data_IF_489763877816
#
_entry.id   IF_489763877816
#
_cell.length_a   1.000
_cell.length_b   1.000
_cell.length_c   1.000
_cell.angle_alpha   90.00
_cell.angle_beta   90.00
_cell.angle_gamma   90.00
#
_symmetry.space_group_name_H-M   'P 1'
#
loop_
_entity.id
_entity.type
_entity.pdbx_description
1 polymer ?
#
# COMPACT_ATOMS: atom_id res chain seq x y z
N UNK A 1 -33.01 -17.38 -3.54
CA UNK A 1 -34.23 -16.94 -3.59
C UNK A 1 -34.87 -18.46 -3.29
N UNK A 2 -36.10 -18.47 -3.31
CA UNK A 2 -36.89 -20.32 -2.69
C UNK A 2 -36.48 -21.21 -3.70
N UNK A 3 -35.76 -20.91 -5.15
CA UNK A 3 -35.74 -22.33 -6.08
C UNK A 3 -33.97 -23.02 -5.38
N UNK A 4 -33.26 -21.95 -5.29
CA UNK A 4 -31.83 -22.14 -4.25
C UNK A 4 -32.25 -22.93 -3.08
N UNK A 5 -33.10 -22.75 -2.14
CA UNK A 5 -32.78 -23.11 -0.79
C UNK A 5 -33.61 -24.65 -0.91
N UNK A 6 -34.31 -25.10 -1.81
CA UNK A 6 -34.94 -26.67 -2.45
C UNK A 6 -33.69 -27.47 -2.63
N UNK A 7 -33.03 -27.04 -3.28
CA UNK A 7 -31.39 -27.63 -4.20
C UNK A 7 -30.30 -28.32 -2.82
N UNK A 8 -30.24 -26.82 -2.23
CA UNK A 8 -28.93 -26.71 -1.40
C UNK A 8 -29.53 -26.68 0.41
N UNK A 9 -30.94 -26.92 0.59
CA UNK A 9 -31.20 -27.16 2.28
C UNK A 9 -31.20 -26.36 3.08
N UNK A 10 -31.39 -27.01 4.04
CA UNK A 10 -30.66 -25.66 5.17
C UNK A 10 -29.70 -25.19 5.43
N UNK A 11 -28.75 -25.21 4.61
CA UNK A 11 -27.42 -24.52 4.05
C UNK A 11 -27.41 -23.30 3.29
N UNK A 12 -28.94 -22.95 3.01
CA UNK A 12 -29.12 -21.95 2.24
C UNK A 12 -29.99 -20.74 2.54
N UNK A 13 -30.42 -20.36 3.92
CA UNK A 13 -31.30 -19.61 4.58
C UNK A 13 -30.79 -18.10 3.83
N UNK A 14 -29.25 -17.86 3.98
CA UNK A 14 -28.96 -16.28 3.33
C UNK A 14 -28.07 -16.30 1.84
N UNK A 15 -28.83 -17.27 1.02
CA UNK A 15 -28.51 -17.57 -0.51
C UNK A 15 -27.52 -18.47 -0.53
N UNK A 16 -26.91 -18.78 -1.94
CA UNK A 16 -26.22 -19.52 -2.65
C UNK A 16 -25.26 -18.83 -3.51
N UNK A 17 -24.05 -19.18 -3.31
CA UNK A 17 -22.96 -18.54 -4.60
C UNK A 17 -22.72 -19.20 -5.13
N UNK A 18 -23.18 -19.93 -6.50
CA UNK A 18 -22.46 -20.94 -7.52
C UNK A 18 -21.56 -20.32 -8.48
N UNK A 19 -20.48 -21.03 -7.97
CA UNK A 19 -18.89 -21.06 -8.91
C UNK A 19 -18.72 -21.62 -9.95
N UNK A 20 -19.29 -21.45 -10.92
CA UNK A 20 -18.76 -22.17 -12.17
C UNK A 20 -17.20 -21.90 -12.72
N UNK A 21 -16.48 -22.84 -12.41
CA UNK A 21 -15.15 -22.51 -13.20
C UNK A 21 -15.07 -22.40 -15.00
N UNK A 22 -14.37 -22.05 -15.94
CA UNK A 22 -13.80 -21.74 -16.82
C UNK A 22 -13.83 -23.12 -17.47
N UNK A 23 -14.01 -24.08 -18.94
CA UNK A 23 -13.63 -24.76 -19.17
C UNK A 23 -13.34 -24.94 -20.64
N UNK A 24 -12.42 -25.71 -21.65
CA UNK A 24 -12.34 -26.58 -22.44
C UNK A 24 -13.41 -26.32 -23.52
N UNK A 25 -13.60 -25.67 -24.76
CA UNK A 25 -14.16 -25.97 -25.72
C UNK A 25 -13.50 -26.52 -26.64
N UNK A 26 -14.31 -27.21 -27.21
CA UNK A 26 -13.86 -28.30 -28.85
C UNK A 26 -13.64 -26.96 -29.77
N UNK A 27 -12.50 -27.02 -30.55
CA UNK A 27 -12.57 -26.14 -31.49
C UNK A 27 -10.91 -25.76 -31.92
N UNK A 28 -10.56 -24.85 -32.58
CA UNK A 28 -9.01 -24.54 -32.64
C UNK A 28 -8.70 -23.72 -31.21
N UNK A 29 -7.14 -23.84 -31.15
CA UNK A 29 -6.79 -23.62 -29.68
C UNK A 29 -7.02 -21.40 -29.51
N UNK A 30 -7.68 -21.35 -28.74
CA UNK A 30 -7.72 -19.91 -28.41
C UNK A 30 -6.67 -19.62 -27.06
N UNK A 31 -5.71 -18.27 -27.43
CA UNK A 31 -4.98 -17.76 -26.11
C UNK A 31 -5.67 -16.50 -26.07
N UNK A 32 -5.63 -16.11 -25.01
CA UNK A 32 -6.48 -14.91 -24.33
C UNK A 32 -5.22 -14.19 -23.33
N UNK A 33 -4.71 -13.12 -23.19
CA UNK A 33 -3.54 -12.81 -22.76
C UNK A 33 -4.62 -10.90 -21.74
N UNK A 34 -4.80 -10.93 -20.71
CA UNK A 34 -4.98 -10.00 -20.33
C UNK A 34 -4.22 -8.92 -19.39
N UNK A 35 -3.98 -7.98 -19.27
CA UNK A 35 -2.99 -7.17 -18.26
C UNK A 35 -3.75 -5.86 -17.63
N UNK A 36 -2.93 -5.90 -16.73
CA UNK A 36 -4.28 -4.61 -15.83
C UNK A 36 -2.65 -4.15 -14.70
N UNK A 37 -2.78 -2.18 -15.02
CA UNK A 37 -1.86 -1.43 -14.56
C UNK A 37 -2.33 -0.72 -13.73
N UNK A 38 -2.33 -0.96 -12.48
CA UNK A 38 -2.49 0.25 -11.27
C UNK A 38 -1.40 1.27 -10.82
N UNK A 39 -1.83 2.15 -10.52
CA UNK A 39 -1.25 3.51 -9.83
C UNK A 39 -2.31 3.51 -8.54
N UNK A 40 -1.80 3.36 -7.15
CA UNK A 40 -2.35 3.82 -5.98
C UNK A 40 -1.94 4.96 -5.51
N UNK A 41 -2.35 5.36 -4.92
CA UNK A 41 -1.56 6.93 -3.93
C UNK A 41 -2.75 7.02 -2.82
N UNK A 42 -2.01 7.05 -1.87
CA UNK A 42 -2.89 7.93 -0.63
C UNK A 42 -3.37 8.89 -0.86
N UNK A 43 -4.67 9.21 -0.87
CA UNK A 43 -5.79 10.64 -0.63
C UNK A 43 -6.09 11.42 0.54
N UNK A 44 -6.22 10.43 1.58
CA UNK A 44 -6.86 11.58 2.51
C UNK A 44 -5.15 11.09 3.34
N UNK A 45 -4.25 11.97 3.59
CA UNK A 45 -3.52 11.97 4.39
C UNK A 45 -3.40 12.98 5.26
N UNK A 46 -3.39 12.57 6.79
CA UNK A 46 -3.28 13.72 7.40
C UNK A 46 -2.05 15.60 7.41
N UNK A 47 -2.11 16.33 7.12
CA UNK A 47 -1.23 17.55 7.45
C UNK A 47 -0.95 17.71 8.88
N UNK A 48 0.54 17.59 8.70
CA UNK A 48 1.37 17.90 9.58
C UNK A 48 1.61 19.11 9.98
N UNK A 49 1.71 19.34 11.39
CA UNK A 49 2.57 20.82 11.87
C UNK A 49 3.73 20.97 11.74
N UNK A 50 4.30 22.79 10.59
CA UNK A 50 5.52 23.05 10.27
C UNK A 50 6.13 22.67 12.30
N UNK A 51 7.47 22.63 11.59
CA UNK A 51 8.28 22.17 12.75
C UNK A 51 8.00 23.49 14.05
N UNK A 52 8.19 24.98 13.39
CA UNK A 52 7.55 26.10 14.15
C UNK A 52 7.04 26.09 15.03
N UNK A 53 5.47 25.40 14.36
CA UNK A 53 4.26 26.03 15.11
C UNK A 53 4.48 24.49 16.12
N UNK A 54 4.86 23.11 15.98
CA UNK A 54 5.21 22.27 16.65
C UNK A 54 5.86 22.40 18.24
N UNK A 55 6.98 23.27 17.79
CA UNK A 55 7.99 23.81 19.15
C UNK A 55 7.41 24.97 19.53
N UNK A 56 6.47 25.65 19.21
CA UNK A 56 5.57 26.83 19.79
C UNK A 56 4.58 26.03 20.71
N UNK A 57 3.55 25.16 20.11
CA UNK A 57 2.80 24.48 20.63
C UNK A 57 3.48 23.80 21.87
N UNK A 58 4.43 22.72 21.87
CA UNK A 58 5.49 21.91 22.51
C UNK A 58 5.82 22.88 23.99
N UNK A 59 5.93 24.03 23.92
CA UNK A 59 6.49 25.14 24.83
C UNK A 59 5.53 25.56 25.48
N UNK A 60 4.18 25.82 24.81
CA UNK A 60 3.27 26.46 25.87
C UNK A 60 2.48 25.17 26.98
N UNK A 61 2.20 24.29 25.87
CA UNK A 61 2.06 22.73 26.54
C UNK A 61 2.83 22.35 28.08
N UNK A 62 4.32 22.06 27.23
CA UNK A 62 5.15 22.10 28.54
C UNK A 62 5.14 23.43 29.88
N UNK A 63 4.97 24.57 29.57
CA UNK A 63 4.93 25.44 30.70
C UNK A 63 3.74 25.40 31.06
N UNK A 64 2.22 25.26 30.49
CA UNK A 64 1.09 24.79 31.52
C UNK A 64 1.14 23.73 32.11
N UNK A 65 2.13 22.66 32.46
CA UNK A 65 2.32 21.79 32.88
C UNK A 65 3.21 21.62 34.32
N UNK A 66 3.28 23.39 34.26
CA UNK A 66 4.75 23.74 35.14
C UNK A 66 5.91 23.15 35.10
N UNK A 67 6.21 22.66 33.87
CA UNK A 67 7.87 22.60 33.36
C UNK A 67 8.50 23.35 32.55
N UNK A 68 9.15 23.44 32.28
CA UNK A 68 10.11 24.66 31.68
C UNK A 68 10.08 24.04 29.89
N UNK A 69 10.24 25.27 28.86
CA UNK A 69 10.54 25.52 27.80
C UNK A 69 11.04 24.11 26.95
N UNK A 70 11.24 23.64 26.60
CA UNK A 70 11.84 22.19 25.30
C UNK A 70 12.66 23.43 24.73
N UNK A 71 12.49 23.97 23.65
CA UNK A 71 12.73 24.65 22.53
C UNK A 71 12.84 25.71 22.92
N UNK A 72 14.24 26.11 23.36
CA UNK A 72 14.85 27.56 23.31
C UNK A 72 14.74 28.61 22.16
N UNK A 73 15.34 29.70 22.74
CA UNK A 73 15.09 30.62 21.64
C UNK A 73 15.96 30.23 20.50
N UNK A 74 17.05 29.67 20.62
CA UNK A 74 17.95 29.66 19.81
C UNK A 74 18.06 28.61 18.68
N UNK A 75 16.88 27.46 19.39
CA UNK A 75 16.49 26.27 18.66
C UNK A 75 15.33 26.98 17.33
N UNK A 76 14.65 28.10 18.07
CA UNK A 76 13.39 28.77 17.34
C UNK A 76 13.90 29.47 16.44
N UNK A 77 14.94 29.69 16.55
CA UNK A 77 15.74 30.25 15.44
C UNK A 77 16.45 29.86 14.36
N UNK A 78 16.79 28.48 14.96
CA UNK A 78 17.05 27.93 13.56
C UNK A 78 16.21 27.29 13.10
N UNK A 79 15.07 26.83 13.71
CA UNK A 79 13.96 26.27 13.05
C UNK A 79 13.60 27.72 12.04
N UNK A 80 13.31 28.39 12.46
CA UNK A 80 13.12 29.58 11.78
C UNK A 80 13.69 30.18 9.97
N UNK A 81 14.87 30.00 10.37
CA UNK A 81 16.57 30.29 9.45
C UNK A 81 16.28 29.11 8.34
N UNK A 82 16.50 27.30 9.21
CA UNK A 82 15.85 26.94 8.24
C UNK A 82 14.66 26.80 6.96
N UNK A 83 13.36 27.25 7.65
CA UNK A 83 12.06 27.37 6.90
C UNK A 83 11.82 28.60 6.11
N UNK A 84 12.70 29.18 6.05
CA UNK A 84 12.98 30.59 5.22
C UNK A 84 14.34 29.78 4.09
N UNK A 85 14.68 28.65 4.52
CA UNK A 85 16.07 28.33 3.38
C UNK A 85 17.57 29.27 3.54
N UNK A 86 17.64 29.66 5.04
CA UNK A 86 18.58 30.55 5.17
C UNK A 86 19.62 29.72 5.85
N UNK A 87 19.31 28.49 6.50
CA UNK A 87 20.09 27.49 6.89
C UNK A 87 19.83 25.86 6.39
N UNK A 88 20.64 24.98 5.73
CA UNK A 88 20.43 24.14 4.91
C UNK A 88 20.26 22.56 5.42
N UNK A 89 21.07 22.50 6.85
CA UNK A 89 21.24 21.75 7.58
C UNK A 89 20.28 20.98 8.77
N UNK A 90 19.79 20.17 8.32
CA UNK A 90 18.82 19.69 8.99
C UNK A 90 18.53 19.23 10.65
N UNK A 91 20.33 19.38 11.08
CA UNK A 91 20.46 18.94 12.69
C UNK A 91 21.82 19.49 12.76
N UNK A 92 21.98 19.79 13.72
CA UNK A 92 23.68 20.36 14.48
C UNK A 92 23.65 18.80 15.26
N UNK A 93 25.07 17.94 15.71
CA UNK A 93 25.47 17.06 16.07
C UNK A 93 26.08 17.93 17.67
N UNK A 94 25.55 17.00 18.83
CA UNK A 94 25.79 17.29 20.08
C UNK A 94 27.03 17.89 20.23
N UNK A 95 27.71 18.86 20.96
CA UNK A 95 29.05 19.15 20.76
C UNK A 95 29.89 17.90 22.12
N UNK A 96 28.97 17.18 23.21
CA UNK A 96 29.49 16.16 23.94
C UNK A 96 30.11 15.52 23.35
N UNK A 97 29.34 14.94 22.24
CA UNK A 97 29.46 13.23 21.57
C UNK A 97 29.55 13.38 20.58
N UNK A 98 29.18 14.23 19.31
CA UNK A 98 29.14 14.53 18.00
C UNK A 98 27.83 14.19 17.87
N UNK A 99 26.95 13.31 18.70
CA UNK A 99 25.70 12.45 17.92
C UNK A 99 24.37 13.17 17.75
N UNK A 100 23.61 13.17 17.44
CA UNK A 100 22.15 13.87 16.91
C UNK A 100 21.19 12.53 17.90
N UNK A 101 21.01 13.31 19.06
CA UNK A 101 20.14 12.81 19.89
C UNK A 101 18.94 13.17 20.63
N UNK A 102 19.16 14.77 20.53
CA UNK A 102 18.03 15.26 21.10
C UNK A 102 17.23 15.92 20.17
N UNK A 103 16.21 16.51 20.32
CA UNK A 103 15.39 17.18 19.20
C UNK A 103 15.24 18.96 19.65
N UNK A 104 15.81 19.58 20.46
CA UNK A 104 16.66 20.81 19.96
C UNK A 104 18.00 20.77 19.35
N UNK A 105 18.51 19.61 18.50
CA UNK A 105 19.20 20.06 17.81
C UNK A 105 18.86 19.64 16.27
N UNK A 106 17.72 19.29 15.60
CA UNK A 106 16.86 19.01 14.87
C UNK A 106 16.41 20.83 14.58
N UNK A 107 15.99 20.99 13.21
CA UNK A 107 16.52 22.35 12.56
C UNK A 107 15.03 22.16 11.49
N UNK A 108 15.16 20.96 10.69
CA UNK A 108 14.32 20.52 9.81
C UNK A 108 12.48 20.87 10.24
N UNK A 109 12.29 20.38 8.62
CA UNK A 109 10.65 20.77 8.79
C UNK A 109 10.22 19.47 8.21
N UNK A 110 9.80 18.06 8.33
CA UNK A 110 9.64 17.28 7.81
C UNK A 110 8.06 17.12 8.12
N UNK A 111 7.49 16.70 7.03
CA UNK A 111 6.19 16.37 6.83
C UNK A 111 6.45 14.25 6.65
N UNK A 112 6.26 14.21 7.73
CA UNK A 112 5.92 12.99 8.18
C UNK A 112 5.58 11.60 7.42
N UNK A 113 3.89 12.34 7.65
CA UNK A 113 2.93 11.57 6.70
C UNK A 113 3.36 11.55 5.31
N UNK A 114 3.98 12.80 4.22
CA UNK A 114 4.00 12.70 2.85
C UNK A 114 5.45 12.21 2.60
N UNK A 115 6.20 12.24 3.57
CA UNK A 115 7.85 11.18 3.62
C UNK A 115 7.26 10.01 3.52
N UNK A 116 6.55 9.38 4.37
CA UNK A 116 5.76 7.67 4.76
C UNK A 116 5.44 7.19 3.29
N UNK A 117 4.73 7.97 2.45
CA UNK A 117 3.91 7.40 1.25
C UNK A 117 4.55 7.98 0.19
N UNK A 118 3.86 7.02 -0.78
CA UNK A 118 4.33 6.99 -1.60
C UNK A 118 3.03 6.06 -2.87
N UNK A 119 3.34 6.87 -4.52
CA UNK A 119 2.37 6.15 -5.04
C UNK A 119 3.03 4.81 -5.27
N UNK A 120 2.17 3.41 -5.37
CA UNK A 120 2.58 2.45 -5.75
C UNK A 120 1.94 2.11 -7.18
N UNK A 121 2.65 1.16 -7.55
CA UNK A 121 2.48 0.26 -9.06
C UNK A 121 2.60 -0.80 -9.12
N UNK A 122 1.12 -1.43 -9.54
CA UNK A 122 0.82 -2.69 -9.53
C UNK A 122 0.43 -3.18 -10.78
N UNK A 123 1.12 -4.68 -10.84
CA UNK A 123 0.17 -5.18 -12.15
C UNK A 123 -0.19 -6.38 -11.92
N UNK A 124 -0.80 -6.77 -12.94
CA UNK A 124 -1.39 -8.20 -13.27
C UNK A 124 -1.16 -8.72 -14.79
N UNK A 125 -0.89 -9.81 -14.47
CA UNK A 125 -0.76 -10.60 -16.03
C UNK A 125 -1.69 -12.26 -15.95
N UNK A 126 -2.13 -11.97 -16.80
CA UNK A 126 -3.57 -13.29 -16.75
C UNK A 126 -3.63 -13.85 -18.02
N UNK A 127 -3.30 -15.28 -18.54
CA UNK A 127 -3.17 -15.95 -19.70
C UNK A 127 -3.80 -17.17 -19.40
N UNK A 128 -4.32 -17.13 -20.27
CA UNK A 128 -5.36 -18.34 -20.52
C UNK A 128 -5.33 -19.18 -21.99
N UNK A 129 -5.40 -20.50 -22.00
CA UNK A 129 -5.19 -20.95 -23.45
C UNK A 129 -6.14 -21.87 -23.22
N UNK A 130 -7.04 -22.15 -24.40
CA UNK A 130 -8.28 -23.17 -24.41
C UNK A 130 -8.35 -23.79 -25.87
N UNK A 131 -9.14 -25.02 -25.59
CA UNK A 131 -9.43 -25.81 -27.03
C UNK A 131 -9.18 -27.34 -27.01
N UNK A 132 -9.55 -27.59 -28.25
CA UNK A 132 -9.59 -29.31 -28.10
C UNK A 132 -10.56 -29.61 -29.19
N UNK A 133 -10.51 -31.04 -29.34
CA UNK A 133 -11.30 -31.61 -30.14
C UNK A 133 -13.09 -32.10 -29.56
N UNK A 134 -13.79 -32.75 -30.02
CA UNK A 134 -14.83 -33.48 -29.68
C UNK A 134 -14.78 -34.74 -28.54
N UNK A 135 -13.63 -34.97 -28.41
CA UNK A 135 -13.07 -36.11 -27.61
C UNK A 135 -12.25 -35.55 -26.38
N UNK A 136 -11.47 -34.67 -27.08
CA UNK A 136 -10.64 -34.12 -25.57
C UNK A 136 -10.45 -32.41 -25.60
N UNK A 137 -11.01 -31.86 -24.39
CA UNK A 137 -11.05 -30.70 -24.49
C UNK A 137 -10.06 -30.21 -23.15
N UNK A 138 -9.40 -28.52 -23.30
CA UNK A 138 -8.45 -28.46 -22.16
C UNK A 138 -8.72 -26.89 -22.11
N UNK A 139 -8.53 -26.55 -20.55
CA UNK A 139 -8.58 -25.16 -20.40
C UNK A 139 -7.02 -24.74 -19.27
N UNK A 140 -6.57 -24.08 -19.74
CA UNK A 140 -5.36 -23.61 -18.96
C UNK A 140 -5.08 -22.20 -18.61
N UNK A 141 -4.77 -22.08 -17.10
CA UNK A 141 -4.24 -20.48 -16.98
C UNK A 141 -3.29 -20.47 -16.14
N UNK A 142 -2.99 -19.60 -16.40
CA UNK A 142 -1.61 -18.33 -15.25
C UNK A 142 -1.81 -17.23 -15.09
N UNK A 143 -1.61 -16.86 -13.89
CA UNK A 143 -2.33 -15.56 -13.22
C UNK A 143 -0.80 -15.15 -12.37
N UNK A 144 0.04 -14.10 -12.75
CA UNK A 144 0.76 -13.14 -11.93
C UNK A 144 0.23 -12.23 -11.54
N UNK A 145 0.48 -11.65 -10.32
CA UNK A 145 -0.11 -10.12 -9.51
C UNK A 145 1.43 -9.90 -8.77
N UNK A 146 1.61 -8.32 -8.33
CA UNK A 146 2.76 -7.73 -8.14
C UNK A 146 1.91 -6.51 -8.07
N UNK A 147 1.45 -6.71 -6.63
CA UNK A 147 0.81 -5.39 -5.81
C UNK A 147 1.59 -4.45 -4.87
N UNK A 148 2.50 -3.03 -5.38
CA UNK A 148 3.46 -2.82 -4.81
C UNK A 148 2.25 -2.24 -3.69
N UNK A 149 3.26 -1.77 -2.69
CA UNK A 149 2.71 -1.12 -0.99
C UNK A 149 3.12 0.23 -1.41
N UNK A 150 1.93 1.42 -0.59
CA UNK A 150 1.99 2.55 -0.46
C UNK A 150 3.53 3.12 0.30
N UNK A 151 3.72 2.45 1.25
CA UNK A 151 4.93 2.47 2.47
C UNK A 151 6.54 3.05 1.37
N UNK A 152 6.51 3.94 1.65
CA UNK A 152 8.58 4.46 1.22
C UNK A 152 9.02 3.12 2.38
N UNK A 153 9.18 2.95 3.12
CA UNK A 153 9.90 2.27 3.99
C UNK A 153 9.64 1.10 4.61
N UNK A 154 10.19 -0.27 4.44
CA UNK A 154 9.83 -1.41 4.44
C UNK A 154 8.79 -2.20 3.42
N UNK A 155 8.49 -3.09 3.32
CA UNK A 155 8.07 -4.35 2.41
C UNK A 155 6.63 -4.57 2.78
N UNK A 156 6.11 -3.65 2.24
CA UNK A 156 4.72 -3.87 2.03
C UNK A 156 4.15 -4.27 0.58
N UNK A 157 4.66 -5.36 0.37
CA UNK A 157 4.50 -5.36 -1.53
C UNK A 157 3.66 -6.98 -1.25
N UNK A 158 3.21 -7.10 -2.23
CA UNK A 158 2.03 -8.84 -2.26
C UNK A 158 2.41 -8.91 -3.72
N UNK A 159 2.90 -10.23 -4.18
CA UNK A 159 2.94 -11.20 -5.19
C UNK A 159 2.31 -12.59 -4.96
N UNK A 160 1.37 -12.78 -6.20
CA UNK A 160 0.57 -13.89 -6.51
C UNK A 160 0.78 -14.25 -7.69
N UNK A 161 0.91 -16.08 -7.26
CA UNK A 161 1.14 -16.73 -8.69
C UNK A 161 0.00 -17.96 -9.01
N UNK A 162 -0.84 -18.05 -9.83
CA UNK A 162 -1.92 -18.97 -9.73
C UNK A 162 -1.73 -19.46 -11.31
N UNK A 163 -1.76 -20.95 -11.05
CA UNK A 163 -1.54 -21.57 -12.28
C UNK A 163 -2.90 -22.95 -11.92
N UNK A 164 -3.66 -23.28 -12.85
CA UNK A 164 -4.46 -24.07 -13.11
C UNK A 164 -4.49 -24.69 -14.74
N UNK A 165 -4.80 -26.09 -14.67
CA UNK A 165 -5.21 -26.58 -15.56
C UNK A 165 -6.51 -27.41 -15.56
N UNK A 166 -7.52 -27.87 -16.80
CA UNK A 166 -8.32 -28.78 -16.80
C UNK A 166 -8.50 -29.22 -18.24
N UNK A 167 -8.85 -30.39 -18.19
CA UNK A 167 -8.52 -31.56 -18.91
C UNK A 167 -10.20 -32.28 -19.31
N UNK A 168 -10.51 -32.50 -20.04
CA UNK A 168 -11.88 -33.48 -20.06
C UNK A 168 -11.85 -34.06 -21.15
N UNK A 169 -11.77 -35.70 -21.07
CA UNK A 169 -12.39 -36.44 -21.96
C UNK A 169 -13.16 -37.15 -22.33
N UNK A 170 -13.89 -37.66 -23.16
CA UNK A 170 -14.98 -38.69 -22.69
C UNK A 170 -14.38 -39.52 -23.77
N UNK A 171 -14.64 -40.38 -22.72
CA UNK A 171 -14.53 -41.98 -23.19
C UNK A 171 -15.82 -42.90 -23.78
#
# INVERSE_FOLDING_TARGET
DAAASSIYGSRAPFGVILITTKSGKSGKTQVTYNNSLRWSTATNLPDMMDSYTFAKYFNAAALNSGQSASFNDETIGRIIAYQKGELTTSTIPNSANGMYQFHQLANDNQNWTRNHFKTAFSHEHNVNVSGGTEKLTYFMSGAFMDQGGNMRYGDDDFKRMNASAKINSKV
#
